data_IF_038390708965
#
_entry.id   IF_038390708965
#
_cell.length_a   1.000
_cell.length_b   1.000
_cell.length_c   1.000
_cell.angle_alpha   90.00
_cell.angle_beta   90.00
_cell.angle_gamma   90.00
#
_symmetry.space_group_name_H-M   'P 1'
#
loop_
_entity.id
_entity.type
_entity.pdbx_description
1 polymer ?
#
# COMPACT_ATOMS: atom_id res chain seq x y z
N UNK A 1 14.96 3.01 15.05
CA UNK A 1 15.11 4.60 15.62
C UNK A 1 14.25 5.62 15.21
N UNK A 2 12.85 5.07 14.36
CA UNK A 2 12.13 5.88 13.65
C UNK A 2 12.02 7.05 14.14
N UNK A 3 11.40 7.58 14.72
CA UNK A 3 10.81 8.41 15.69
C UNK A 3 12.17 10.09 15.75
N UNK A 4 13.36 9.38 15.73
CA UNK A 4 14.40 10.42 14.68
C UNK A 4 14.12 11.12 13.21
N UNK A 5 13.14 10.63 12.50
CA UNK A 5 13.03 10.99 11.14
C UNK A 5 11.64 11.63 11.31
N UNK A 6 11.14 12.79 12.40
CA UNK A 6 10.09 13.58 11.84
C UNK A 6 10.28 14.53 12.06
N UNK A 7 9.58 15.53 11.04
CA UNK A 7 9.85 16.97 10.68
C UNK A 7 8.80 17.95 11.07
N UNK A 8 8.29 19.28 10.95
CA UNK A 8 7.88 20.12 10.64
C UNK A 8 6.87 20.31 9.59
N UNK A 9 7.14 19.67 8.15
CA UNK A 9 6.83 19.50 7.37
C UNK A 9 7.10 18.60 6.44
N UNK A 10 6.45 18.16 5.44
CA UNK A 10 6.48 17.31 4.92
C UNK A 10 8.04 16.82 4.00
N UNK A 11 8.69 18.11 3.67
CA UNK A 11 9.35 17.99 2.96
C UNK A 11 10.91 17.49 4.38
N UNK A 12 11.13 17.90 5.47
CA UNK A 12 12.11 17.91 6.61
C UNK A 12 11.42 16.37 6.83
N UNK A 13 10.46 15.90 7.12
CA UNK A 13 10.15 14.30 7.12
C UNK A 13 10.42 13.52 6.57
N UNK A 14 10.52 13.65 4.70
CA UNK A 14 11.22 13.22 3.91
C UNK A 14 12.63 13.20 4.17
N UNK A 15 12.88 13.87 3.50
CA UNK A 15 14.99 14.88 4.20
C UNK A 15 15.34 13.87 5.35
N UNK A 16 14.79 13.78 6.57
CA UNK A 16 15.03 12.75 7.28
C UNK A 16 14.48 11.85 7.22
N UNK A 17 13.69 11.27 6.84
CA UNK A 17 13.77 9.41 6.28
C UNK A 17 15.26 9.31 5.58
N UNK A 18 15.01 9.89 4.67
CA UNK A 18 16.66 10.08 3.56
C UNK A 18 18.02 9.90 4.30
N UNK A 19 18.00 10.63 4.93
CA UNK A 19 19.22 10.83 5.97
C UNK A 19 19.27 10.05 6.94
N UNK A 20 18.69 9.29 7.18
CA UNK A 20 18.35 7.77 8.20
C UNK A 20 18.90 6.59 7.90
N UNK A 21 18.47 6.40 6.20
CA UNK A 21 18.69 5.45 5.13
C UNK A 21 17.04 4.51 5.37
N UNK A 22 16.46 5.11 5.70
CA UNK A 22 15.00 4.71 6.07
C UNK A 22 14.48 4.64 4.24
N UNK A 23 14.98 5.47 4.07
CA UNK A 23 14.40 5.68 2.54
C UNK A 23 15.53 5.60 1.34
N UNK A 24 16.04 5.05 0.52
CA UNK A 24 17.30 4.69 -0.28
C UNK A 24 17.14 5.01 -1.89
N UNK A 25 16.20 4.71 -2.45
CA UNK A 25 15.64 5.04 -3.19
C UNK A 25 15.39 6.45 -4.19
N UNK A 26 16.10 6.85 -4.57
CA UNK A 26 15.51 8.47 -5.15
C UNK A 26 14.42 8.31 -5.36
N UNK A 27 13.80 7.13 -6.47
CA UNK A 27 12.18 7.66 -6.53
C UNK A 27 11.19 7.49 -5.86
N UNK A 28 11.57 6.50 -4.91
CA UNK A 28 10.81 6.58 -3.47
C UNK A 28 10.68 7.77 -2.93
N UNK A 29 12.10 8.50 -2.53
CA UNK A 29 12.05 9.92 -2.27
C UNK A 29 11.15 10.85 -2.78
N UNK A 30 11.21 10.70 -4.27
CA UNK A 30 10.20 11.96 -4.89
C UNK A 30 9.22 11.82 -4.61
N UNK A 31 8.62 10.45 -5.13
CA UNK A 31 7.16 10.31 -4.65
C UNK A 31 6.44 10.76 -3.68
N UNK A 32 6.91 10.76 -2.23
CA UNK A 32 6.99 11.21 -1.11
C UNK A 32 6.82 12.69 -0.97
N UNK A 33 7.83 13.12 -1.76
CA UNK A 33 7.95 14.62 -1.63
C UNK A 33 6.82 15.02 -2.77
N UNK A 34 6.18 14.57 -3.17
CA UNK A 34 5.17 15.01 -4.26
C UNK A 34 3.29 15.38 -3.56
N UNK A 35 3.79 14.19 -2.51
CA UNK A 35 2.34 13.68 -1.58
C UNK A 35 2.57 14.13 -0.39
N UNK A 36 1.90 15.38 -0.17
CA UNK A 36 1.61 15.87 1.48
C UNK A 36 0.68 15.07 2.24
N UNK A 37 1.17 14.50 3.22
CA UNK A 37 0.99 13.45 4.54
C UNK A 37 -0.73 14.38 4.87
N UNK A 38 0.27 15.98 5.45
CA UNK A 38 -1.10 16.46 6.11
C UNK A 38 -2.23 16.55 5.10
N UNK A 39 -2.51 16.10 4.28
CA UNK A 39 -3.91 15.75 3.22
C UNK A 39 -4.42 13.99 4.14
N UNK A 40 -3.94 13.24 4.63
CA UNK A 40 -3.95 12.29 5.05
C UNK A 40 -4.09 12.05 6.66
N UNK A 41 -3.39 12.69 7.46
CA UNK A 41 -2.81 12.48 8.87
C UNK A 41 -3.67 13.48 9.55
N UNK A 42 -4.71 13.54 10.09
CA UNK A 42 -5.93 14.12 10.93
C UNK A 42 -4.77 15.63 12.13
N UNK A 43 -3.66 14.44 12.80
CA UNK A 43 -2.94 15.17 13.25
C UNK A 43 -1.50 14.93 13.21
N UNK A 44 -0.37 15.33 13.77
CA UNK A 44 1.04 15.37 14.41
C UNK A 44 1.10 14.76 12.72
N UNK A 45 1.51 14.97 11.16
CA UNK A 45 0.99 13.94 9.81
C UNK A 45 2.53 14.06 9.38
N UNK A 46 3.83 14.92 10.67
CA UNK A 46 5.15 14.82 9.78
C UNK A 46 5.98 13.96 11.22
N UNK A 47 5.05 13.58 12.50
CA UNK A 47 5.81 12.11 13.00
C UNK A 47 5.92 11.30 12.37
N UNK A 48 7.16 10.81 12.66
CA UNK A 48 7.61 9.53 12.14
C UNK A 48 6.99 8.22 13.18
N UNK A 49 5.47 8.57 13.27
CA UNK A 49 4.57 7.51 13.93
C UNK A 49 3.02 7.18 13.37
N UNK A 50 2.64 6.05 13.75
CA UNK A 50 1.40 5.90 13.71
C UNK A 50 0.16 7.01 13.85
N UNK A 51 -0.55 7.39 13.05
CA UNK A 51 -1.76 8.47 13.84
C UNK A 51 -2.54 7.64 13.40
N UNK A 52 -3.86 7.87 14.68
CA UNK A 52 -5.35 7.56 14.27
C UNK A 52 -6.21 8.70 13.26
N UNK A 53 -6.92 7.88 12.46
CA UNK A 53 -7.18 8.19 11.41
C UNK A 53 -9.32 8.09 11.43
N UNK A 54 -9.56 7.77 12.55
CA UNK A 54 -10.79 6.76 13.05
C UNK A 54 -11.09 5.77 12.66
N UNK A 55 -12.52 5.41 13.08
CA UNK A 55 -12.90 3.97 12.96
C UNK A 55 -11.38 2.63 13.38
N UNK A 56 -11.36 3.48 14.66
CA UNK A 56 -10.03 2.19 15.18
C UNK A 56 -8.64 1.96 14.36
N UNK A 57 -8.51 2.52 12.92
CA UNK A 57 -7.78 2.50 12.09
C UNK A 57 -6.58 3.81 12.41
N UNK A 58 -5.61 3.42 12.05
CA UNK A 58 -4.41 3.98 12.06
C UNK A 58 -3.99 4.06 10.80
N UNK A 59 -3.08 5.53 10.21
CA UNK A 59 -1.98 5.83 9.43
C UNK A 59 -0.78 5.04 9.49
N UNK A 60 -0.01 4.04 8.73
CA UNK A 60 1.07 3.79 9.17
C UNK A 60 1.79 4.87 9.51
N UNK A 61 3.32 4.32 10.46
CA UNK A 61 4.53 5.14 10.60
C UNK A 61 4.98 5.63 8.52
N UNK A 62 5.81 6.70 8.70
CA UNK A 62 6.17 6.98 7.51
C UNK A 62 7.12 6.16 7.33
N UNK A 63 7.93 5.31 8.36
CA UNK A 63 9.16 4.91 7.82
C UNK A 63 8.66 3.10 7.39
N UNK A 64 7.57 2.88 7.62
CA UNK A 64 6.79 1.59 7.39
C UNK A 64 6.20 1.82 5.96
N UNK A 65 5.78 2.89 5.29
CA UNK A 65 5.41 2.97 4.29
C UNK A 65 6.79 2.66 3.13
N UNK A 66 8.09 3.82 3.79
CA UNK A 66 9.15 3.52 3.36
C UNK A 66 9.68 2.14 2.99
N UNK A 67 9.60 1.49 3.74
CA UNK A 67 9.27 0.25 3.89
C UNK A 67 9.61 -0.56 2.72
N UNK A 68 7.94 -0.55 2.89
CA UNK A 68 7.14 -1.06 1.90
C UNK A 68 7.07 -0.89 0.49
N UNK A 69 7.35 0.59 0.02
CA UNK A 69 7.27 0.93 -1.28
C UNK A 69 8.94 0.52 -1.54
N UNK A 70 10.12 1.04 -0.96
CA UNK A 70 11.55 0.17 -1.25
C UNK A 70 11.72 -1.35 -1.47
N UNK A 71 10.55 -2.25 -0.77
CA UNK A 71 10.78 -3.46 -1.31
C UNK A 71 9.89 -3.91 -1.98
N UNK A 72 8.92 -3.11 -3.00
CA UNK A 72 7.52 -3.34 -4.13
C UNK A 72 8.61 -2.56 -5.20
N UNK A 73 9.17 -1.69 -4.46
CA UNK A 73 9.43 -1.42 -5.99
C UNK A 73 9.80 -1.85 -7.69
N UNK A 74 10.46 -2.73 -7.49
CA UNK A 74 10.91 -3.48 -8.49
C UNK A 74 9.56 -3.93 -9.01
N UNK A 75 8.37 -3.69 -8.68
CA UNK A 75 6.85 -4.23 -9.27
C UNK A 75 6.21 -3.29 -9.76
N UNK A 76 6.48 -2.03 -9.37
CA UNK A 76 5.41 -1.12 -9.01
C UNK A 76 5.89 0.55 -9.90
N UNK A 77 7.01 -0.15 -10.86
CA UNK A 77 7.85 0.69 -11.42
C UNK A 77 7.46 0.32 -13.11
N UNK A 78 7.22 1.54 -13.61
CA UNK A 78 7.47 0.80 -14.95
C UNK A 78 8.73 0.64 -15.71
N UNK A 79 8.60 -1.01 -16.41
CA UNK A 79 9.82 -1.45 -17.27
C UNK A 79 9.44 -1.81 -18.81
N UNK A 80 10.51 -2.15 -19.05
CA UNK A 80 9.83 -2.66 -20.77
C UNK A 80 9.05 -3.78 -20.49
N UNK A 81 9.22 -4.94 -19.65
CA UNK A 81 8.36 -6.16 -18.85
C UNK A 81 7.40 -5.80 -18.26
N UNK A 82 7.04 -4.46 -18.03
CA UNK A 82 6.13 -4.26 -17.01
C UNK A 82 5.84 -2.66 -17.44
N UNK A 83 5.33 -2.38 -18.18
CA UNK A 83 5.03 -0.78 -18.84
C UNK A 83 4.31 -0.25 -18.37
N UNK A 84 2.94 -0.74 -18.04
CA UNK A 84 1.32 -0.58 -16.96
C UNK A 84 1.71 -1.03 -15.77
N UNK A 85 2.04 -0.88 -14.84
CA UNK A 85 1.98 -1.83 -13.65
C UNK A 85 0.89 -1.52 -12.55
N UNK A 86 0.16 -2.70 -12.42
CA UNK A 86 -0.77 -2.40 -11.51
C UNK A 86 -0.65 -3.08 -10.06
N UNK A 87 -1.48 -2.35 -9.23
CA UNK A 87 -1.30 -2.36 -7.64
C UNK A 87 -1.97 -2.76 -6.62
N UNK A 88 -2.37 -3.26 -5.85
CA UNK A 88 -3.28 -3.68 -5.13
C UNK A 88 -2.94 -3.08 -3.49
N UNK A 89 -4.08 -1.90 -3.36
CA UNK A 89 -3.22 -2.12 -1.61
C UNK A 89 -4.31 -2.28 -0.58
N UNK A 90 -4.44 -3.17 0.08
CA UNK A 90 -5.14 -3.96 1.04
C UNK A 90 -5.16 -3.25 2.42
N UNK A 91 -6.63 -2.78 2.65
CA UNK A 91 -6.03 -1.30 4.01
C UNK A 91 -5.78 -0.17 3.55
N UNK A 92 -6.60 0.32 2.59
CA UNK A 92 -6.03 1.77 1.87
C UNK A 92 -5.98 3.17 2.96
N UNK A 93 -7.49 2.89 3.95
CA UNK A 93 -7.01 3.80 4.85
C UNK A 93 -7.37 5.07 4.62
N UNK A 94 -6.67 5.81 4.81
CA UNK A 94 -6.08 7.48 4.54
C UNK A 94 -6.26 7.98 3.34
N UNK A 95 -5.69 6.59 2.39
CA UNK A 95 -5.21 6.60 1.11
C UNK A 95 -3.88 6.87 0.66
N UNK A 96 -3.42 7.35 1.64
CA UNK A 96 -1.69 7.95 1.38
C UNK A 96 -1.15 7.11 0.95
N UNK A 97 -0.63 5.89 1.21
CA UNK A 97 -0.15 5.00 1.03
C UNK A 97 -0.10 4.69 -1.17
N UNK A 98 -1.84 4.56 -1.06
CA UNK A 98 -2.45 4.61 -2.56
C UNK A 98 -1.77 5.68 -3.25
N UNK A 99 -1.71 7.08 -2.72
CA UNK A 99 -1.32 7.77 -3.98
C UNK A 99 0.00 7.82 -3.86
N UNK A 100 0.87 7.68 -2.70
CA UNK A 100 2.33 7.68 -3.08
C UNK A 100 2.86 6.44 -3.85
N UNK A 101 1.75 5.64 -4.38
CA UNK A 101 2.06 4.35 -5.19
C UNK A 101 1.61 4.79 -6.31
N UNK A 102 0.82 5.76 -6.58
CA UNK A 102 0.39 6.12 -7.85
C UNK A 102 1.27 6.89 -8.80
N UNK A 103 2.56 7.64 -7.48
CA UNK A 103 2.95 8.63 -8.18
C UNK A 103 4.42 7.58 -8.81
N UNK A 104 4.68 6.38 -8.83
CA UNK A 104 5.40 4.99 -8.46
C UNK A 104 5.32 4.59 -10.04
N UNK A 105 3.78 4.33 -10.29
CA UNK A 105 3.46 3.24 -10.98
C UNK A 105 3.41 3.31 -12.79
N UNK A 106 3.88 5.15 -12.72
CA UNK A 106 4.31 5.89 -14.43
C UNK A 106 2.74 6.52 -14.71
N UNK A 107 2.57 7.10 -16.03
CA UNK A 107 1.50 7.77 -16.47
C UNK A 107 0.11 6.27 -16.54
N UNK A 108 0.88 4.96 -16.96
CA UNK A 108 -0.04 3.95 -17.27
C UNK A 108 -0.68 3.37 -16.22
N UNK A 109 -0.04 3.23 -15.40
CA UNK A 109 -0.20 2.40 -14.06
C UNK A 109 -1.66 2.47 -13.53
N UNK A 110 -1.87 1.23 -12.65
CA UNK A 110 -3.30 1.64 -11.93
C UNK A 110 -3.28 1.10 -10.97
N UNK A 111 -3.70 2.12 -9.42
CA UNK A 111 -3.29 1.03 -8.32
C UNK A 111 -5.30 1.20 -7.83
N UNK A 112 -5.66 0.22 -7.55
CA UNK A 112 -6.61 0.13 -6.53
C UNK A 112 -6.59 0.12 -5.29
N UNK A 113 -7.09 0.98 -4.11
CA UNK A 113 -7.06 0.60 -2.49
C UNK A 113 -8.14 -0.01 -2.28
N UNK A 114 -8.26 -0.98 -1.61
CA UNK A 114 -9.43 -1.64 -0.94
C UNK A 114 -9.43 -1.58 0.33
N UNK A 115 -10.32 -1.38 1.07
CA UNK A 115 -10.77 -1.43 2.43
C UNK A 115 -12.16 -1.45 2.63
N UNK A 116 -12.68 -1.87 3.69
CA UNK A 116 -13.47 -2.44 3.93
C UNK A 116 -14.78 -1.78 5.23
N UNK A 117 -13.98 -0.53 5.69
CA UNK A 117 -15.04 0.14 6.36
C UNK A 117 -15.38 1.12 4.97
N UNK A 118 -16.36 1.65 4.86
CA UNK A 118 -16.88 2.27 3.76
C UNK A 118 -16.46 4.18 3.94
N UNK A 119 -16.54 4.00 5.21
CA UNK A 119 -16.14 5.68 5.95
C UNK A 119 -14.67 5.66 5.89
N UNK A 120 -13.70 4.76 5.55
CA UNK A 120 -12.41 4.93 5.78
C UNK A 120 -12.27 4.89 4.23
N UNK A 121 -13.28 4.36 3.02
CA UNK A 121 -13.01 4.26 1.76
C UNK A 121 -13.36 5.43 0.84
N UNK A 122 -14.33 6.04 1.39
CA UNK A 122 -14.91 7.41 1.26
C UNK A 122 -13.43 8.73 1.79
N UNK A 123 -12.75 8.78 3.13
CA UNK A 123 -12.05 9.20 3.64
C UNK A 123 -10.76 9.27 3.01
N UNK A 124 -10.66 8.22 2.01
CA UNK A 124 -9.28 7.92 0.83
C UNK A 124 -9.41 8.86 -0.10
N UNK A 125 -10.92 8.43 -0.70
CA UNK A 125 -11.01 9.25 -1.78
C UNK A 125 -10.90 11.32 -1.38
N UNK A 126 -11.55 11.53 -0.24
CA UNK A 126 -11.87 12.52 0.15
C UNK A 126 -10.27 13.54 0.35
N UNK A 127 -9.29 12.73 1.01
CA UNK A 127 -8.42 13.02 1.21
C UNK A 127 -7.55 13.36 -0.02
N UNK A 128 -7.68 12.52 -1.21
CA UNK A 128 -6.87 12.28 -2.51
C UNK A 128 -7.03 13.61 -2.99
N UNK A 129 -8.40 13.84 -3.17
CA UNK A 129 -8.73 15.20 -4.21
C UNK A 129 -8.32 16.77 -3.53
N UNK A 130 -7.78 16.71 -2.61
CA UNK A 130 -6.81 17.64 -1.57
C UNK A 130 -5.85 18.52 -2.38
N UNK A 131 -5.58 17.07 -3.19
CA UNK A 131 -4.34 18.00 -4.35
C UNK A 131 -4.34 17.70 -5.64
N UNK A 132 -4.24 18.66 -6.52
CA UNK A 132 -4.89 18.67 -7.58
C UNK A 132 -4.24 17.33 -8.42
N UNK A 133 -2.95 16.92 -8.05
CA UNK A 133 -2.16 15.58 -8.44
C UNK A 133 -3.48 14.48 -8.59
N UNK A 134 -3.65 14.24 -6.74
CA UNK A 134 -4.43 13.25 -6.69
C UNK A 134 -6.03 13.12 -7.05
N UNK A 135 -6.51 14.79 -7.51
CA UNK A 135 -7.81 14.62 -8.41
C UNK A 135 -7.43 14.12 -9.62
N UNK A 136 -6.51 14.45 -10.69
CA UNK A 136 -6.16 13.95 -11.81
C UNK A 136 -6.31 12.45 -11.60
N UNK A 137 -5.62 11.88 -10.85
CA UNK A 137 -5.38 10.54 -10.86
C UNK A 137 -6.68 9.60 -10.41
N UNK A 138 -7.72 10.40 -9.92
CA UNK A 138 -8.61 9.73 -9.53
C UNK A 138 -9.92 9.78 -10.89
N UNK A 139 -9.85 10.92 -11.45
CA UNK A 139 -10.88 11.74 -12.60
C UNK A 139 -10.35 10.66 -13.64
N UNK A 140 -8.89 10.36 -13.88
CA UNK A 140 -8.36 9.60 -15.16
C UNK A 140 -8.51 7.98 -14.76
N UNK A 141 -9.30 7.49 -14.00
CA UNK A 141 -9.32 6.27 -13.35
C UNK A 141 -7.99 5.57 -13.39
N UNK A 142 -7.13 6.21 -12.72
CA UNK A 142 -5.28 5.28 -12.34
C UNK A 142 -5.41 5.08 -10.75
N UNK A 143 -6.27 5.96 -10.23
CA UNK A 143 -6.56 5.35 -8.91
C UNK A 143 -8.09 4.99 -8.87
N UNK A 144 -8.53 3.61 -8.13
CA UNK A 144 -9.63 3.26 -7.63
C UNK A 144 -9.74 3.15 -6.26
N UNK A 145 -10.89 3.44 -5.26
CA UNK A 145 -11.24 2.86 -4.40
C UNK A 145 -12.18 2.14 -4.17
N UNK A 146 -12.45 0.75 -3.36
CA UNK A 146 -13.22 0.12 -3.42
C UNK A 146 -13.52 -0.49 -2.49
N UNK A 147 -14.69 -0.63 -1.81
CA UNK A 147 -15.39 -1.47 -0.76
C UNK A 147 -15.73 -2.83 -0.69
N UNK A 148 -14.74 -3.22 0.29
CA UNK A 148 -14.47 -4.94 -0.12
C UNK A 148 -13.43 -5.83 1.00
N UNK A 149 -13.74 -7.17 1.63
CA UNK A 149 -12.86 -7.43 2.13
C UNK A 149 -11.72 -8.16 1.59
N UNK A 150 -10.30 -7.38 2.25
CA UNK A 150 -9.54 -7.43 1.51
C UNK A 150 -8.44 -9.09 1.46
N UNK A 151 -9.00 -9.56 2.14
CA UNK A 151 -8.37 -11.33 2.53
C UNK A 151 -9.07 -11.90 1.13
N UNK A 152 -9.55 -11.62 0.41
CA UNK A 152 -10.35 -11.64 -0.85
C UNK A 152 -9.61 -11.26 -1.48
N UNK A 153 -8.74 -10.64 -2.09
CA UNK A 153 -7.71 -9.47 -2.71
C UNK A 153 -9.27 -8.80 -3.34
N UNK A 154 -9.25 -8.31 -4.88
CA UNK A 154 -9.87 -7.30 -5.23
C UNK A 154 -10.34 -7.88 -6.80
N UNK A 155 -11.09 -8.47 -7.75
CA UNK A 155 -11.25 -8.50 -8.99
C UNK A 155 -12.26 -7.45 -9.37
N UNK A 156 -11.70 -6.21 -10.12
CA UNK A 156 -12.75 -5.30 -11.16
C UNK A 156 -13.87 -6.38 -11.69
N UNK A 157 -15.22 -5.83 -11.90
CA UNK A 157 -15.98 -6.03 -12.60
C UNK A 157 -15.78 -6.29 -13.82
N UNK A 158 -16.07 -7.31 -14.65
CA UNK A 158 -15.69 -7.28 -16.00
C UNK A 158 -16.72 -6.03 -16.61
N UNK A 159 -16.40 -5.29 -17.86
CA UNK A 159 -16.88 -4.71 -18.42
C UNK A 159 -18.11 -5.71 -19.65
N UNK A 160 -19.31 -5.47 -20.04
CA UNK A 160 -19.69 -5.47 -20.90
C UNK A 160 -19.21 -5.79 -21.96
N UNK A 161 -18.40 -7.70 -22.65
CA UNK A 161 -18.08 -8.01 -23.58
C UNK A 161 -16.81 -7.82 -23.13
N UNK A 162 -16.15 -7.68 -21.67
CA UNK A 162 -14.88 -8.38 -21.53
C UNK A 162 -14.61 -9.74 -21.39
N UNK A 163 -14.27 -10.75 -22.10
CA UNK A 163 -13.43 -12.03 -21.02
C UNK A 163 -13.21 -11.94 -19.84
N UNK A 164 -13.58 -12.81 -18.72
CA UNK A 164 -13.29 -12.56 -17.02
C UNK A 164 -11.93 -12.97 -16.57
N UNK A 165 -10.98 -12.74 -17.71
CA UNK A 165 -9.34 -12.57 -17.20
C UNK A 165 -8.89 -11.80 -16.20
N UNK A 166 -9.33 -12.38 -14.59
CA UNK A 166 -8.81 -10.82 -14.10
C UNK A 166 -6.90 -10.91 -14.06
N UNK A 167 -7.13 -9.38 -14.25
CA UNK A 167 -5.96 -9.41 -14.91
C UNK A 167 -5.18 -9.10 -13.31
N UNK A 168 -4.28 -9.95 -12.65
CA UNK A 168 -3.73 -10.00 -11.56
C UNK A 168 -3.09 -8.93 -11.55
N UNK A 169 -2.50 -8.46 -10.05
CA UNK A 169 -1.30 -7.54 -9.73
C UNK A 169 -0.14 -8.15 -9.47
N UNK A 170 0.48 -7.21 -10.38
CA UNK A 170 1.91 -7.29 -9.90
C UNK A 170 3.14 -7.07 -9.20
N UNK A 171 1.92 -6.15 -7.93
CA UNK A 171 2.72 -5.68 -6.73
C UNK A 171 1.03 -6.20 -6.08
N UNK A 172 1.24 -6.80 -4.42
CA UNK A 172 0.13 -6.34 -3.42
C UNK A 172 0.51 -5.93 -2.44
N UNK A 173 0.43 -4.96 -1.91
CA UNK A 173 0.66 -3.92 -0.36
C UNK A 173 -0.64 -4.45 0.50
N UNK A 174 -0.06 -5.02 1.53
CA UNK A 174 -1.26 -5.09 2.94
C UNK A 174 -0.85 -4.52 3.70
N UNK A 175 -1.80 -3.60 4.45
CA UNK A 175 -1.57 -2.27 5.25
C UNK A 175 -2.22 -2.82 6.52
N UNK A 176 -2.62 -4.19 6.95
CA UNK A 176 -3.34 -4.83 7.95
C UNK A 176 -2.24 -5.97 8.07
N UNK A 177 -2.43 -6.97 9.62
CA UNK A 177 -2.00 -7.77 9.72
C UNK A 177 -2.90 -8.90 9.06
N UNK A 178 -2.67 -9.96 8.63
CA UNK A 178 -3.46 -11.29 8.59
C UNK A 178 -3.13 -12.00 9.39
N UNK A 179 -3.97 -12.86 9.88
CA UNK A 179 -3.44 -14.42 10.32
C UNK A 179 -2.88 -15.22 9.86
N UNK A 180 -3.18 -15.43 8.53
CA UNK A 180 -3.15 -16.23 7.95
C UNK A 180 -2.11 -16.03 6.08
N UNK A 181 -1.69 -16.79 5.60
CA UNK A 181 -1.08 -16.37 3.90
C UNK A 181 -2.92 -16.49 3.26
N UNK A 182 -3.83 -15.75 3.07
CA UNK A 182 -3.98 -15.89 2.26
C UNK A 182 -4.05 -16.25 0.77
N UNK A 183 -4.50 -17.40 0.26
CA UNK A 183 -4.46 -18.22 -1.24
C UNK A 183 -5.59 -17.49 -1.93
N UNK A 184 -6.28 -16.61 -1.83
CA UNK A 184 -6.88 -15.70 -2.76
C UNK A 184 -6.19 -14.26 -3.01
N UNK A 185 -5.28 -14.15 -2.22
CA UNK A 185 -3.97 -12.99 -3.13
C UNK A 185 -3.25 -13.64 -3.05
N UNK A 186 -2.42 -14.61 -2.81
CA UNK A 186 -1.87 -15.75 -3.79
C UNK A 186 -2.31 -15.96 -5.25
N UNK A 187 -3.07 -16.18 -5.62
CA UNK A 187 -4.43 -16.55 -6.77
C UNK A 187 -3.88 -15.16 -8.22
N UNK A 188 -4.22 -14.27 -6.87
CA UNK A 188 -4.55 -12.83 -7.77
C UNK A 188 -2.83 -12.21 -8.08
N UNK A 189 -1.66 -12.61 -7.45
CA UNK A 189 -0.22 -12.30 -8.16
C UNK A 189 0.12 -13.20 -9.34
N UNK A 190 0.43 -11.40 -9.87
CA UNK A 190 1.49 -12.09 -11.42
C UNK A 190 2.45 -12.63 -11.39
N UNK A 191 2.84 -13.61 -11.99
CA UNK A 191 3.75 -14.35 -12.39
C UNK A 191 4.86 -13.60 -13.39
N UNK A 192 5.85 -12.91 -13.36
CA UNK A 192 6.48 -12.56 -11.75
C UNK A 192 5.31 -11.64 -11.34
N UNK A 193 5.58 -11.52 -9.49
CA UNK A 193 4.78 -10.36 -9.03
C UNK A 193 5.52 -10.30 -7.34
N UNK A 194 5.25 -9.45 -6.64
CA UNK A 194 5.47 -9.30 -5.05
C UNK A 194 4.48 -8.66 -4.73
N UNK A 195 4.21 -9.66 -2.90
CA UNK A 195 3.29 -9.30 -1.76
C UNK A 195 4.00 -8.85 -0.81
N UNK A 196 3.85 -7.51 -0.03
CA UNK A 196 4.16 -7.45 1.10
C UNK A 196 3.38 -7.25 1.69
N UNK A 197 3.35 -8.35 3.01
CA UNK A 197 2.10 -8.29 3.90
C UNK A 197 2.69 -8.77 5.48
N UNK A 198 2.29 -7.98 6.08
CA UNK A 198 2.12 -8.67 7.75
C UNK A 198 1.29 -9.91 8.16
N UNK A 199 1.83 -10.72 8.55
CA UNK A 199 1.38 -11.86 9.23
C UNK A 199 1.70 -12.05 10.71
N UNK A 200 0.62 -12.65 11.30
CA UNK A 200 0.73 -13.88 12.65
C UNK A 200 1.82 -14.75 12.97
N UNK A 201 2.30 -14.96 13.59
CA UNK A 201 3.23 -15.94 13.80
C UNK A 201 2.05 -17.30 14.22
N UNK A 202 3.06 -18.60 13.56
CA UNK A 202 2.21 -19.45 13.72
C UNK A 202 2.02 -20.41 15.31
N UNK A 203 2.60 -19.43 16.27
CA UNK A 203 3.20 -20.26 17.27
C UNK A 203 2.37 -19.86 18.55
N UNK A 204 1.13 -18.72 18.19
CA UNK A 204 0.38 -18.43 18.87
C UNK A 204 0.84 -17.14 19.73
N UNK A 205 1.91 -16.95 19.76
CA UNK A 205 2.63 -16.04 20.72
C UNK A 205 1.79 -14.33 20.35
N UNK A 206 0.88 -14.37 18.96
CA UNK A 206 0.24 -12.85 19.11
C UNK A 206 0.98 -12.21 17.98
N UNK A 207 2.60 -12.54 18.21
CA UNK A 207 3.79 -11.57 17.08
C UNK A 207 3.43 -11.61 16.08
N UNK A 208 3.89 -10.63 15.04
CA UNK A 208 3.48 -10.08 13.65
C UNK A 208 4.56 -10.08 12.91
N UNK A 209 5.01 -10.56 12.01
CA UNK A 209 6.05 -10.10 10.91
C UNK A 209 5.46 -9.77 9.79
N UNK A 210 6.45 -8.76 9.24
CA UNK A 210 6.12 -8.61 7.92
C UNK A 210 7.04 -9.65 6.53
N UNK A 211 6.01 -9.69 5.92
CA UNK A 211 6.68 -11.29 4.89
C UNK A 211 7.17 -10.69 3.41
N UNK A 212 7.83 -10.36 2.95
CA UNK A 212 7.81 -10.96 1.40
C UNK A 212 7.66 -12.03 0.70
N UNK A 213 6.43 -11.61 -0.23
CA UNK A 213 6.27 -13.28 -1.26
C UNK A 213 6.60 -12.93 -2.61
N UNK A 214 7.16 -13.76 -2.94
CA UNK A 214 7.86 -13.40 -4.35
C UNK A 214 7.07 -14.48 -5.29
N UNK A 215 6.49 -14.34 -6.86
CA UNK A 215 6.18 -15.56 -7.23
C UNK A 215 6.87 -14.95 -8.55
N UNK A 216 7.48 -16.01 -9.13
CA UNK A 216 8.58 -16.03 -10.03
C UNK A 216 7.69 -15.96 -11.68
N UNK A 217 8.68 -16.17 -12.26
CA UNK A 217 8.00 -16.43 -14.18
C UNK A 217 7.12 -17.38 -14.48
N UNK A 218 7.60 -18.50 -13.20
CA UNK A 218 7.14 -19.94 -13.81
C UNK A 218 6.53 -20.54 -12.47
N UNK A 219 5.73 -19.41 -11.95
CA UNK A 219 4.34 -19.47 -10.89
C UNK A 219 5.22 -19.91 -9.57
N UNK A 220 6.40 -20.01 -9.24
CA UNK A 220 7.07 -20.62 -7.86
C UNK A 220 7.07 -19.66 -7.00
N UNK A 221 6.16 -20.07 -5.94
CA UNK A 221 6.40 -18.96 -4.64
C UNK A 221 7.60 -18.91 -3.63
N UNK A 222 7.99 -18.02 -3.13
CA UNK A 222 8.93 -18.14 -2.45
C UNK A 222 8.49 -17.29 -1.16
N UNK A 223 8.78 -17.18 0.30
CA UNK A 223 8.87 -16.46 1.23
C UNK A 223 9.66 -15.91 2.17
N UNK A 224 9.90 -15.08 2.54
CA UNK A 224 11.01 -14.48 3.24
C UNK A 224 10.22 -13.53 4.37
N UNK A 225 10.42 -13.61 5.85
CA UNK A 225 10.44 -13.00 6.76
C UNK A 225 11.11 -12.03 6.69
N UNK A 226 10.61 -10.83 7.06
CA UNK A 226 11.61 -9.37 6.74
C UNK A 226 12.21 -9.06 8.39
N UNK A 227 11.13 -8.36 9.22
CA UNK A 227 11.13 -7.63 10.31
C UNK A 227 9.78 -8.01 11.09
N UNK A 228 10.02 -7.99 12.66
CA UNK A 228 8.76 -7.59 13.64
C UNK A 228 7.93 -6.35 13.27
N UNK A 229 6.80 -6.83 13.69
CA UNK A 229 5.45 -5.48 13.22
C UNK A 229 4.73 -5.31 14.10
N UNK A 230 4.08 -4.17 14.64
CA UNK A 230 2.60 -4.56 15.10
C UNK A 230 1.50 -3.74 14.33
N UNK A 231 0.62 -4.27 13.48
CA UNK A 231 -0.36 -4.10 12.67
C UNK A 231 -1.82 -4.01 13.69
N UNK A 232 -2.85 -3.44 12.72
CA UNK A 232 -4.21 -3.57 13.46
C UNK A 232 -4.62 -4.90 12.47
N UNK A 233 -5.63 -5.77 12.90
CA UNK A 233 -5.82 -6.89 12.25
C UNK A 233 -6.74 -6.70 11.10
N UNK A 234 -6.23 -7.81 9.94
CA UNK A 234 -6.74 -7.86 8.71
C UNK A 234 -8.62 -8.49 9.25
N UNK A 235 -9.42 -7.94 9.22
CA UNK A 235 -10.73 -8.41 9.99
C UNK A 235 -11.73 -8.46 8.95
N UNK A 236 -12.76 -8.43 9.91
CA UNK A 236 -14.26 -8.34 9.44
C UNK A 236 -14.61 -6.60 9.77
N UNK A 237 -15.75 -6.19 8.67
CA UNK A 237 -15.65 -4.84 9.05
C UNK A 237 -16.53 -4.80 10.60
N UNK A 238 -16.33 -3.67 11.51
CA UNK A 238 -17.24 -3.49 12.41
C UNK A 238 -18.81 -3.32 12.48
N UNK A 239 -19.46 -4.16 12.22
CA UNK A 239 -21.05 -4.17 12.64
C UNK A 239 -21.06 -2.90 13.45
#
# INVERSE_FOLDING_TARGET
MAWRSSGSTNQELIENLWRNGLIKEPRVKAAFLKVDRAHYAPSSPYEDSPQRIGHKATISAPHMHASALENLLPFITPSDARPAPRVLDIGSGSGYLTHVIAELVGTEGIVVGVEHIKELQELGEANMVKSAEGRGLLDGGRVKFRLGDGRKGWVEPAQPGEDLVAPGWDAIHVGASAKEMHEALLAQLRSPGRMFIPVEDEDGSGNQHVWQVDKDGDGKVTRKKLFGVRYVPLTDAPQ
#
